data_IF_772210139787
#
_entry.id   IF_772210139787
#
_cell.length_a   1.000
_cell.length_b   1.000
_cell.length_c   1.000
_cell.angle_alpha   90.00
_cell.angle_beta   90.00
_cell.angle_gamma   90.00
#
_symmetry.space_group_name_H-M   'P 1'
#
loop_
_entity.id
_entity.type
_entity.pdbx_description
1 polymer ?
#
# COMPACT_ATOMS: atom_id res chain seq x y z
N UNK A 1 1.39 38.08 6.10
CA UNK A 1 1.41 36.87 4.84
C UNK A 1 2.51 35.98 5.06
N UNK A 2 2.83 35.11 6.20
CA UNK A 2 3.91 34.24 6.53
C UNK A 2 4.20 33.60 5.41
N UNK A 3 5.63 33.71 5.25
CA UNK A 3 6.18 33.08 3.40
C UNK A 3 6.06 31.34 4.06
N UNK A 4 5.69 30.95 3.04
CA UNK A 4 5.64 29.00 3.44
C UNK A 4 7.26 28.86 3.91
N UNK A 5 7.34 27.80 4.50
CA UNK A 5 8.59 27.60 4.99
C UNK A 5 9.79 26.59 3.55
N UNK A 6 10.06 27.00 3.14
CA UNK A 6 11.05 25.87 1.91
C UNK A 6 11.92 25.10 2.35
N UNK A 7 11.79 24.09 1.97
CA UNK A 7 13.08 23.03 2.33
C UNK A 7 14.54 23.60 2.49
N UNK A 8 15.26 22.86 2.38
CA UNK A 8 16.71 23.46 2.10
C UNK A 8 16.90 21.99 1.01
N UNK A 9 17.58 22.45 -0.22
CA UNK A 9 18.20 21.84 -1.30
C UNK A 9 18.84 20.46 -0.72
N UNK A 10 18.10 19.48 -1.62
CA UNK A 10 18.80 17.76 -1.48
C UNK A 10 20.43 18.07 -2.65
N UNK A 11 21.65 17.40 -2.13
CA UNK A 11 21.22 16.42 -0.58
C UNK A 11 21.78 17.93 0.39
N UNK A 12 21.83 16.86 1.91
CA UNK A 12 21.58 18.18 2.60
C UNK A 12 22.86 18.96 2.89
N UNK A 13 23.21 20.43 3.03
CA UNK A 13 24.54 21.04 2.97
C UNK A 13 24.95 20.26 4.19
N UNK A 14 24.77 20.04 5.37
CA UNK A 14 25.62 19.50 6.26
C UNK A 14 26.18 17.46 6.04
N UNK A 15 27.23 17.55 6.43
CA UNK A 15 27.64 16.16 6.32
C UNK A 15 27.14 15.31 7.04
N UNK A 16 26.09 14.13 6.54
CA UNK A 16 25.21 13.38 7.58
C UNK A 16 26.26 12.05 8.37
N UNK A 17 26.42 12.72 9.83
CA UNK A 17 27.03 12.18 10.64
C UNK A 17 26.25 10.37 11.35
N UNK A 18 26.84 9.49 10.48
CA UNK A 18 26.16 8.47 10.23
C UNK A 18 27.01 7.09 11.37
N UNK A 19 26.74 7.01 12.42
CA UNK A 19 27.39 5.84 13.21
C UNK A 19 27.70 4.42 12.49
N UNK A 20 28.14 3.78 12.80
CA UNK A 20 28.59 2.16 12.84
C UNK A 20 27.41 1.11 13.16
N UNK A 21 26.60 1.53 14.05
CA UNK A 21 24.98 0.82 14.16
C UNK A 21 23.96 0.94 12.73
N UNK A 22 24.51 2.39 12.43
CA UNK A 22 23.72 2.73 11.67
C UNK A 22 24.03 1.99 9.96
N UNK A 23 24.83 1.65 9.94
CA UNK A 23 25.67 1.04 8.46
C UNK A 23 25.27 -0.77 8.76
N UNK A 24 25.34 -1.03 10.17
CA UNK A 24 24.63 -2.28 10.33
C UNK A 24 23.41 -2.63 9.47
N UNK A 25 22.12 -1.71 10.13
CA UNK A 25 21.15 -1.45 10.21
C UNK A 25 20.80 -1.60 8.41
N UNK A 26 21.76 -0.43 8.04
CA UNK A 26 21.39 -0.38 6.58
C UNK A 26 21.75 -1.75 5.50
N UNK A 27 23.00 -2.66 6.22
CA UNK A 27 23.01 -3.59 5.62
C UNK A 27 22.46 -4.80 5.76
N UNK A 28 21.49 -4.38 6.74
CA UNK A 28 20.51 -5.41 7.30
C UNK A 28 19.23 -5.56 6.59
N UNK A 29 19.07 -4.19 6.30
CA UNK A 29 17.96 -3.42 5.69
C UNK A 29 18.31 -3.74 3.51
N UNK A 30 19.37 -3.60 3.12
CA UNK A 30 19.33 -4.20 2.27
C UNK A 30 19.43 -5.69 2.06
N UNK A 31 20.19 -6.50 2.64
CA UNK A 31 19.67 -7.95 3.01
C UNK A 31 18.31 -8.79 2.90
N UNK A 32 17.91 -7.74 3.71
CA UNK A 32 16.16 -8.22 3.69
C UNK A 32 15.23 -7.72 2.40
N UNK A 33 15.55 -6.63 1.96
CA UNK A 33 15.19 -6.28 0.42
C UNK A 33 15.19 -7.67 -0.50
N UNK A 34 16.98 -7.80 -0.70
CA UNK A 34 17.36 -8.66 -1.22
C UNK A 34 16.86 -10.27 -1.48
N UNK A 35 16.48 -10.48 -0.16
CA UNK A 35 15.98 -12.00 -0.03
C UNK A 35 14.60 -11.36 -0.68
N UNK A 36 13.29 -10.84 -0.17
CA UNK A 36 12.23 -10.54 -0.63
C UNK A 36 12.55 -10.60 -1.87
N UNK A 37 13.11 -9.94 -2.84
CA UNK A 37 12.90 -9.52 -4.15
C UNK A 37 13.62 -10.89 -4.62
N UNK A 38 14.15 -11.46 -4.16
CA UNK A 38 14.85 -12.91 -4.44
C UNK A 38 13.84 -13.75 -4.77
N UNK A 39 12.84 -13.76 -3.42
CA UNK A 39 11.76 -14.90 -3.21
C UNK A 39 10.70 -14.14 -4.69
N UNK A 40 10.56 -13.40 -4.97
CA UNK A 40 9.60 -12.68 -5.41
C UNK A 40 9.56 -13.37 -6.83
N UNK A 41 10.88 -13.41 -7.15
CA UNK A 41 11.33 -14.07 -8.89
C UNK A 41 11.23 -15.24 -9.06
N UNK A 42 11.40 -16.25 -8.10
CA UNK A 42 11.09 -17.45 -7.82
C UNK A 42 10.06 -18.35 -7.59
N UNK A 43 8.90 -17.50 -7.42
CA UNK A 43 7.58 -17.96 -6.78
C UNK A 43 6.76 -17.67 -7.21
N UNK A 44 6.23 -18.47 -8.03
CA UNK A 44 4.55 -18.44 -8.86
C UNK A 44 3.47 -17.94 -7.90
N UNK A 45 3.45 -16.40 -7.45
CA UNK A 45 2.49 -16.46 -6.42
C UNK A 45 1.15 -15.71 -7.12
N UNK A 46 0.11 -16.30 -6.88
CA UNK A 46 -1.06 -16.03 -7.25
C UNK A 46 -1.54 -14.72 -7.00
N UNK A 47 -2.25 -13.92 -8.42
CA UNK A 47 -1.93 -12.34 -8.12
C UNK A 47 -2.92 -11.92 -7.42
N UNK A 48 -3.86 -12.77 -7.05
CA UNK A 48 -4.73 -11.62 -6.04
C UNK A 48 -4.17 -11.85 -4.49
N UNK A 49 -2.97 -12.81 -4.69
CA UNK A 49 -2.09 -12.72 -3.21
C UNK A 49 -1.27 -11.98 -3.10
N UNK A 50 -0.35 -11.15 -4.00
CA UNK A 50 0.68 -10.19 -4.34
C UNK A 50 -0.82 -8.84 -4.41
N UNK A 51 -2.09 -8.74 -4.39
CA UNK A 51 -2.77 -7.74 -4.98
C UNK A 51 -3.06 -7.34 -3.02
N UNK A 52 -3.64 -8.65 -2.87
CA UNK A 52 -4.30 -8.51 -1.45
C UNK A 52 -3.11 -8.15 -0.17
N UNK A 53 -1.55 -8.36 -0.36
CA UNK A 53 -0.12 -7.55 0.34
C UNK A 53 -0.35 -6.16 -0.34
N UNK A 54 -0.80 -5.70 -1.78
CA UNK A 54 -1.03 -4.39 -1.83
C UNK A 54 -1.72 -3.43 -1.53
N UNK A 55 -2.61 -4.57 -1.67
CA UNK A 55 -3.99 -3.44 -0.37
C UNK A 55 -3.61 -3.04 0.95
N UNK A 56 -2.86 -3.93 1.17
CA UNK A 56 -2.50 -4.15 3.06
C UNK A 56 -1.67 -2.49 3.49
N UNK A 57 -0.54 -2.31 2.17
CA UNK A 57 -0.22 -1.26 1.94
C UNK A 57 -0.98 0.13 1.70
N UNK A 58 -1.75 -0.27 1.04
CA UNK A 58 -2.91 0.85 0.49
C UNK A 58 -3.96 1.19 1.64
N UNK A 59 -4.01 0.06 2.02
CA UNK A 59 -5.42 0.29 3.58
C UNK A 59 -4.45 1.14 4.75
N UNK A 60 -3.30 0.59 5.02
CA UNK A 60 -2.04 1.48 5.90
C UNK A 60 -1.76 2.52 5.90
N UNK A 61 -1.60 3.22 4.95
CA UNK A 61 -0.96 4.06 3.83
C UNK A 61 -2.61 5.39 4.17
N UNK A 62 -3.45 5.11 4.44
CA UNK A 62 -4.85 5.67 4.01
C UNK A 62 -5.16 5.97 5.27
N UNK A 63 -4.87 4.61 6.30
CA UNK A 63 -5.16 5.06 7.45
C UNK A 63 -4.56 5.84 8.62
N UNK A 64 -3.05 6.16 8.18
CA UNK A 64 -2.13 7.10 8.62
C UNK A 64 -2.88 8.96 8.30
N UNK A 65 -3.66 8.89 7.17
CA UNK A 65 -4.11 10.10 6.49
C UNK A 65 -6.23 10.20 7.52
N UNK A 66 -6.23 9.10 8.74
CA UNK A 66 -7.50 8.96 8.94
C UNK A 66 -8.38 8.30 8.54
N UNK A 67 -8.28 7.45 7.15
CA UNK A 67 -9.17 6.56 7.02
C UNK A 67 -9.67 5.59 7.83
N UNK A 68 -10.42 4.73 7.85
CA UNK A 68 -11.30 4.17 9.03
C UNK A 68 -11.82 2.71 8.04
N UNK A 69 -10.79 1.81 7.36
CA UNK A 69 -11.13 0.48 6.92
C UNK A 69 -10.55 -1.02 7.25
N UNK A 70 -11.75 -1.65 7.15
CA UNK A 70 -11.33 -3.25 7.73
C UNK A 70 -11.24 -4.19 6.23
N UNK A 71 -10.72 -4.99 6.35
CA UNK A 71 -10.33 -6.42 5.10
C UNK A 71 -11.82 -6.23 4.80
N UNK A 72 -12.63 -6.58 5.49
CA UNK A 72 -14.32 -7.31 5.20
C UNK A 72 -14.92 -6.31 4.50
N UNK A 73 -14.63 -5.17 4.69
CA UNK A 73 -15.31 -4.02 4.12
C UNK A 73 -14.83 -3.74 2.10
N UNK A 74 -13.39 -3.92 2.31
CA UNK A 74 -12.76 -4.18 0.88
C UNK A 74 -13.27 -4.95 0.18
N UNK A 75 -13.30 -5.96 0.56
CA UNK A 75 -13.29 -6.98 -0.16
C UNK A 75 -15.19 -7.31 -0.46
N UNK A 76 -15.34 -6.85 -0.07
CA UNK A 76 -17.13 -6.93 0.58
C UNK A 76 -17.70 -6.26 -0.86
N UNK A 77 -17.04 -5.30 -0.82
CA UNK A 77 -17.42 -3.82 -2.06
C UNK A 77 -16.75 -4.44 -3.56
N UNK A 78 -15.30 -5.00 -3.37
CA UNK A 78 -14.94 -5.51 -4.69
C UNK A 78 -16.38 -6.96 -5.40
N UNK A 79 -16.70 -7.86 -4.46
CA UNK A 79 -16.94 -9.05 -4.27
C UNK A 79 -18.75 -8.67 -5.16
N UNK A 80 -18.61 -7.52 -4.69
CA UNK A 80 -20.63 -6.91 -4.71
C UNK A 80 -20.17 -6.23 -6.52
N UNK A 81 -19.39 -5.42 -6.73
CA UNK A 81 -19.00 -5.06 -7.63
C UNK A 81 -18.70 -6.23 -9.15
N UNK A 82 -18.46 -7.72 -8.67
CA UNK A 82 -18.52 -8.52 -9.71
C UNK A 82 -19.41 -9.07 -9.59
N UNK A 83 -19.96 -9.47 -8.84
CA UNK A 83 -21.73 -10.21 -8.74
C UNK A 83 -22.78 -9.87 -9.19
N UNK A 84 -22.88 -8.37 -10.41
CA UNK A 84 -23.81 -7.55 -10.48
C UNK A 84 -24.80 -7.50 -9.78
N UNK A 85 -24.77 -8.13 -8.16
CA UNK A 85 -25.39 -7.79 -7.58
C UNK A 85 -25.99 -6.33 -7.22
N UNK A 86 -27.12 -6.12 -8.20
CA UNK A 86 -27.73 -4.71 -7.30
C UNK A 86 -28.35 -5.01 -6.07
N UNK A 87 -26.98 -5.29 -4.81
CA UNK A 87 -27.77 -4.54 -3.82
C UNK A 87 -27.86 -3.66 -3.50
N UNK A 88 -29.31 -3.60 -3.78
CA UNK A 88 -30.13 -2.23 -3.07
C UNK A 88 -29.76 -2.49 -1.54
N UNK A 89 -28.57 -1.11 -1.60
CA UNK A 89 -29.28 -0.31 -0.35
C UNK A 89 -30.15 -0.92 1.04
N UNK A 90 -29.06 -2.00 1.65
CA UNK A 90 -29.18 -2.22 2.87
C UNK A 90 -27.93 -2.87 3.85
N UNK A 91 -26.75 -2.62 2.78
CA UNK A 91 -25.49 -2.75 3.90
C UNK A 91 -25.82 -1.35 4.83
N UNK A 92 -25.70 -0.94 5.59
CA UNK A 92 -25.31 -0.05 6.55
C UNK A 92 -23.54 0.40 6.34
N UNK A 93 -23.03 0.30 5.47
CA UNK A 93 -22.06 0.77 4.42
C UNK A 93 -21.89 2.24 5.07
N UNK A 94 -21.48 2.77 6.14
CA UNK A 94 -21.68 4.22 6.17
C UNK A 94 -21.36 4.79 4.69
N UNK A 95 -21.38 5.82 4.37
CA UNK A 95 -21.11 6.84 3.40
C UNK A 95 -19.80 6.80 3.48
N UNK A 96 -19.12 7.24 4.81
CA UNK A 96 -18.11 7.18 4.78
C UNK A 96 -16.83 5.77 4.26
N UNK A 97 -17.37 4.67 4.47
CA UNK A 97 -16.71 3.18 4.31
C UNK A 97 -16.38 3.17 2.83
N UNK A 98 -17.61 3.80 1.77
CA UNK A 98 -17.54 3.72 0.82
C UNK A 98 -16.29 4.27 0.05
N UNK A 99 -16.00 5.90 0.77
CA UNK A 99 -15.09 6.38 0.65
C UNK A 99 -13.81 6.24 0.77
N UNK A 100 -13.50 5.37 2.00
CA UNK A 100 -12.20 5.10 2.37
C UNK A 100 -12.10 3.55 1.35
N UNK A 101 -13.00 2.99 0.68
CA UNK A 101 -12.56 1.91 0.40
C UNK A 101 -12.13 2.40 -1.61
N UNK A 102 -12.41 3.15 -1.93
CA UNK A 102 -12.81 3.85 -3.06
C UNK A 102 -10.80 4.52 -2.80
N UNK A 103 -10.07 5.13 -1.75
CA UNK A 103 -9.15 5.84 -1.91
C UNK A 103 -8.17 4.54 -1.35
N UNK A 104 -8.28 3.28 -0.94
CA UNK A 104 -7.11 2.18 -1.33
C UNK A 104 -7.37 1.05 -2.57
N UNK A 105 -8.34 1.25 -3.34
CA UNK A 105 -8.64 0.46 -4.29
C UNK A 105 -7.89 1.61 -5.69
N UNK A 106 -7.91 2.93 -5.92
CA UNK A 106 -7.15 4.09 -5.81
C UNK A 106 -5.43 4.11 -6.01
N UNK A 107 -5.25 3.85 -4.31
CA UNK A 107 -4.28 3.51 -4.21
C UNK A 107 -3.29 2.55 -5.10
N UNK A 108 -4.00 1.44 -5.03
CA UNK A 108 -3.65 -0.14 -5.80
C UNK A 108 -3.55 0.69 -7.42
N UNK A 109 -4.48 1.11 -7.80
CA UNK A 109 -4.50 1.07 -9.62
C UNK A 109 -3.04 2.21 -9.37
N UNK A 110 -3.02 3.03 -8.87
CA UNK A 110 -1.97 4.38 -9.13
C UNK A 110 -0.45 3.59 -8.98
N UNK A 111 -0.31 2.73 -8.22
CA UNK A 111 0.82 2.18 -7.95
C UNK A 111 1.05 1.00 -9.05
N UNK A 112 -0.07 0.42 -8.97
CA UNK A 112 -0.16 -0.40 -10.47
C UNK A 112 0.34 0.32 -11.96
N UNK A 113 -0.11 1.50 -12.29
CA UNK A 113 0.08 2.07 -12.96
C UNK A 113 1.65 2.85 -13.30
N UNK A 114 1.71 3.56 -11.81
CA UNK A 114 3.57 3.75 -11.75
C UNK A 114 4.30 2.42 -12.08
N UNK A 115 4.48 1.16 -11.87
CA UNK A 115 5.11 0.09 -11.89
C UNK A 115 5.06 0.09 -13.40
N UNK A 116 3.73 0.20 -13.92
CA UNK A 116 3.99 0.11 -15.59
C UNK A 116 4.55 0.95 -16.47
N UNK A 117 4.70 2.05 -16.22
CA UNK A 117 5.23 3.45 -16.65
C UNK A 117 6.71 3.00 -16.56
N UNK A 118 7.25 2.69 -15.65
CA UNK A 118 8.54 2.34 -15.06
C UNK A 118 8.96 0.62 -16.23
N UNK A 119 8.30 0.21 -16.07
CA UNK A 119 8.30 -0.97 -16.71
C UNK A 119 8.57 -0.45 -18.63
N UNK A 120 7.87 0.41 -19.27
CA UNK A 120 7.58 0.67 -20.53
C UNK A 120 8.87 1.95 -20.39
N UNK A 121 9.77 2.05 -19.58
CA UNK A 121 10.87 2.88 -19.12
C UNK A 121 10.83 4.12 -19.34
N UNK A 122 9.52 4.92 -18.68
CA UNK A 122 9.26 6.13 -18.49
C UNK A 122 10.22 6.52 -16.69
N UNK A 123 10.78 7.54 -16.42
CA UNK A 123 11.04 8.19 -15.50
C UNK A 123 10.12 8.66 -14.45
N UNK A 124 10.66 8.67 -13.29
CA UNK A 124 9.53 9.30 -12.58
C UNK A 124 9.65 10.39 -12.79
N UNK A 125 8.53 11.17 -12.93
CA UNK A 125 8.48 12.76 -13.88
C UNK A 125 7.03 13.32 -12.89
N UNK A 126 7.33 14.74 -13.43
CA UNK A 126 5.86 15.70 -12.98
C UNK A 126 4.50 15.38 -13.12
N UNK A 127 5.10 14.71 -14.64
CA UNK A 127 3.92 14.39 -15.50
C UNK A 127 3.10 12.83 -14.67
N UNK A 128 4.03 12.11 -14.67
CA UNK A 128 3.70 10.68 -14.20
C UNK A 128 3.45 11.17 -12.73
N UNK A 129 4.15 12.02 -11.77
CA UNK A 129 2.92 12.42 -10.50
C UNK A 129 1.65 13.24 -10.54
N UNK A 130 1.25 13.70 -11.77
CA UNK A 130 -0.08 14.56 -12.12
C UNK A 130 -0.62 13.20 -12.24
N UNK A 131 -0.55 12.45 -13.30
CA UNK A 131 -1.57 11.23 -13.71
C UNK A 131 -1.81 9.86 -12.49
N UNK A 132 -0.47 9.92 -11.77
CA UNK A 132 -1.20 9.05 -10.57
C UNK A 132 -1.67 9.71 -9.67
N UNK A 133 -1.47 11.41 -9.08
CA UNK A 133 -2.48 12.17 -8.23
C UNK A 133 -3.79 11.98 -8.94
N UNK A 134 -3.88 12.11 -10.40
CA UNK A 134 -5.41 11.36 -10.67
C UNK A 134 -6.10 10.76 -10.21
N UNK A 135 -5.34 9.53 -10.38
CA UNK A 135 -5.78 8.20 -10.07
C UNK A 135 -6.06 7.89 -8.70
N UNK A 136 -5.27 8.39 -7.69
CA UNK A 136 -5.59 8.52 -6.32
C UNK A 136 -6.18 9.52 -6.07
N UNK A 137 -6.96 10.82 -6.52
CA UNK A 137 -8.37 11.42 -6.18
C UNK A 137 -9.72 11.43 -7.08
N UNK A 138 -9.22 9.97 -7.88
CA UNK A 138 -10.18 9.64 -9.26
C UNK A 138 -11.34 9.20 -8.51
N UNK A 139 -12.98 9.40 -9.00
CA UNK A 139 -13.60 9.12 -7.99
C UNK A 139 -14.39 8.95 -7.22
N UNK A 140 -13.81 9.71 -6.10
CA UNK A 140 -13.77 10.35 -4.83
C UNK A 140 -14.87 12.01 -4.92
N UNK A 141 -15.91 12.05 -4.33
CA UNK A 141 -16.77 12.79 -4.38
C UNK A 141 -16.83 13.67 -3.97
N UNK A 142 -17.03 15.46 -4.77
CA UNK A 142 -15.96 16.58 -4.50
C UNK A 142 -16.18 16.99 -3.19
N UNK A 143 -16.88 16.98 -2.76
CA UNK A 143 -17.65 17.24 -0.89
C UNK A 143 -16.81 16.49 -0.27
N UNK A 144 -15.56 15.29 -0.51
CA UNK A 144 -15.36 14.91 0.21
C UNK A 144 -13.76 14.97 0.04
N UNK A 145 -13.14 15.47 -0.78
CA UNK A 145 -11.66 16.00 -1.44
C UNK A 145 -11.21 17.75 -0.80
N UNK A 146 -10.03 17.42 -0.09
CA UNK A 146 -10.05 19.17 0.33
C UNK A 146 -9.04 20.20 -0.92
N UNK A 147 -9.27 19.32 -2.09
CA UNK A 147 -8.97 20.47 -2.98
C UNK A 147 -9.94 19.94 -4.22
N UNK A 148 -9.78 21.40 -5.24
CA UNK A 148 -10.52 21.29 -6.38
C UNK A 148 -9.49 21.18 -7.25
N UNK A 149 -8.23 21.08 -7.00
CA UNK A 149 -6.89 20.74 -8.20
C UNK A 149 -6.05 19.11 -8.06
N UNK A 150 -6.78 18.59 -9.03
CA UNK A 150 -6.56 17.07 -9.31
C UNK A 150 -5.89 17.07 -10.68
N UNK A 151 -4.44 16.04 -10.49
CA UNK A 151 -3.19 16.20 -11.74
C UNK A 151 -2.54 17.25 -11.53
N UNK A 152 -1.98 18.32 -11.13
CA UNK A 152 -1.75 19.37 -10.68
C UNK A 152 -1.32 20.23 -9.50
N UNK A 153 -0.08 20.93 -9.63
CA UNK A 153 0.67 21.53 -8.05
C UNK A 153 -0.56 22.23 -7.70
N UNK A 154 -1.17 22.23 -6.33
CA UNK A 154 -1.65 23.31 -5.57
C UNK A 154 -1.56 24.73 -6.03
N UNK A 155 -2.64 25.61 -6.52
CA UNK A 155 -3.04 26.92 -6.61
C UNK A 155 -2.99 28.02 -5.56
N UNK A 156 -3.66 27.46 -4.44
CA UNK A 156 -3.53 28.07 -3.10
C UNK A 156 -2.48 27.11 -2.08
N UNK A 157 -2.08 27.81 -0.91
CA UNK A 157 -1.56 27.52 0.62
C UNK A 157 -2.23 26.04 1.15
N UNK A 158 -1.55 25.39 1.46
CA UNK A 158 -1.92 24.52 1.97
C UNK A 158 -1.48 24.38 3.40
N UNK A 159 -1.62 23.57 4.73
CA UNK A 159 -1.27 23.46 6.30
C UNK A 159 -1.11 21.97 6.94
N UNK A 160 0.24 21.90 6.98
CA UNK A 160 0.19 20.77 8.02
C UNK A 160 0.55 20.75 9.60
N UNK A 161 -0.74 21.00 10.41
CA UNK A 161 -0.86 21.35 11.77
C UNK A 161 -0.43 23.39 11.80
N UNK A 162 0.56 23.21 12.57
CA UNK A 162 1.26 24.70 12.66
C UNK A 162 2.33 24.58 11.69
N UNK A 163 2.65 23.56 10.36
CA UNK A 163 3.70 23.77 9.37
C UNK A 163 3.20 24.75 8.75
N UNK A 164 3.53 25.20 8.08
CA UNK A 164 3.22 25.71 6.58
C UNK A 164 3.97 25.59 5.48
N UNK A 165 3.33 24.87 4.70
CA UNK A 165 4.36 24.28 3.43
C UNK A 165 5.22 25.71 2.45
N UNK A 166 5.90 25.06 1.69
CA UNK A 166 6.06 26.22 0.06
C UNK A 166 4.95 26.91 -0.33
N UNK A 167 4.84 28.50 -0.55
CA UNK A 167 3.57 28.80 -1.42
C UNK A 167 3.78 28.46 -2.84
N UNK A 168 2.34 28.47 -3.48
CA UNK A 168 2.23 27.84 -4.72
C UNK A 168 3.19 28.14 -5.45
N UNK A 169 3.63 29.36 -5.94
CA UNK A 169 4.99 29.57 -6.75
C UNK A 169 6.17 29.22 -7.20
N UNK A 170 6.82 28.75 -5.29
CA UNK A 170 7.60 28.20 -5.40
C UNK A 170 7.55 26.37 -5.59
N UNK A 171 6.73 25.44 -5.84
CA UNK A 171 6.17 24.64 -5.52
C UNK A 171 7.18 23.80 -7.30
N UNK A 172 6.87 24.40 -8.23
CA UNK A 172 7.45 23.98 -9.77
C UNK A 172 8.83 23.46 -9.21
N UNK A 173 9.53 24.67 -9.08
CA UNK A 173 11.15 24.62 -8.93
C UNK A 173 11.64 24.07 -7.87
N UNK A 174 10.73 23.54 -6.45
CA UNK A 174 11.24 22.50 -5.77
C UNK A 174 11.00 21.03 -6.29
N UNK A 175 9.88 20.87 -6.99
CA UNK A 175 9.54 19.59 -7.37
C UNK A 175 10.20 19.31 -8.94
N UNK A 176 10.93 20.29 -9.32
CA UNK A 176 11.84 20.13 -10.52
C UNK A 176 13.37 19.27 -10.09
N UNK A 177 13.46 20.01 -9.15
CA UNK A 177 14.56 19.87 -7.95
C UNK A 177 14.79 18.59 -7.57
N UNK A 178 13.81 18.79 -7.12
CA UNK A 178 13.64 17.09 -6.33
C UNK A 178 13.67 15.72 -7.25
N UNK A 179 13.01 16.01 -8.68
CA UNK A 179 13.05 14.56 -9.76
C UNK A 179 14.10 14.23 -10.06
N UNK A 180 15.00 15.89 -10.48
CA UNK A 180 16.61 15.78 -10.64
C UNK A 180 17.47 14.98 -10.08
N UNK A 181 17.09 15.09 -8.63
CA UNK A 181 17.69 14.58 -7.37
C UNK A 181 17.64 12.73 -7.65
N UNK A 182 15.86 12.56 -7.82
CA UNK A 182 15.66 11.37 -7.72
C UNK A 182 16.66 10.27 -9.12
N UNK A 183 16.19 10.91 -10.44
CA UNK A 183 16.89 11.34 -11.65
C UNK A 183 18.30 10.61 -11.75
N UNK A 184 18.98 11.83 -11.27
CA UNK A 184 20.76 11.49 -11.07
C UNK A 184 21.03 10.89 -9.93
N UNK A 185 20.47 10.16 -8.94
CA UNK A 185 20.81 9.50 -7.86
C UNK A 185 21.50 10.75 -7.30
N UNK A 186 21.68 10.39 -5.64
CA UNK A 186 22.02 11.25 -4.47
C UNK A 186 23.51 10.70 -4.41
N UNK A 187 24.56 11.22 -3.75
CA UNK A 187 25.77 10.93 -3.32
C UNK A 187 25.54 9.66 -2.21
N UNK A 188 24.38 9.38 -1.23
CA UNK A 188 24.75 8.42 -0.61
C UNK A 188 23.78 7.28 -0.86
N UNK A 189 23.92 5.71 -0.16
CA UNK A 189 23.35 4.70 -0.12
C UNK A 189 21.47 5.48 -0.49
N UNK A 190 21.03 4.10 -1.81
CA UNK A 190 20.04 4.74 -2.21
C UNK A 190 18.60 4.93 -1.00
N UNK A 191 18.67 3.94 -0.26
CA UNK A 191 18.11 3.52 0.88
C UNK A 191 17.94 4.37 1.54
N UNK A 192 18.82 5.58 1.74
CA UNK A 192 19.18 7.18 2.40
C UNK A 192 18.58 8.04 1.71
N UNK A 193 18.93 8.10 0.40
CA UNK A 193 18.40 8.99 -0.70
C UNK A 193 16.59 8.86 -0.83
N UNK A 194 16.24 7.62 -0.82
CA UNK A 194 14.57 7.25 -0.75
C UNK A 194 14.22 8.04 0.68
N UNK A 195 14.69 7.97 1.69
CA UNK A 195 14.45 8.53 2.76
C UNK A 195 14.31 10.44 2.87
N UNK A 196 15.59 10.69 1.88
CA UNK A 196 16.14 12.28 1.87
C UNK A 196 14.75 12.66 0.80
N UNK A 197 14.27 12.03 -0.08
CA UNK A 197 13.09 12.50 -0.78
C UNK A 197 11.58 12.30 -0.19
N UNK A 198 11.69 11.11 0.20
CA UNK A 198 10.48 11.11 0.61
C UNK A 198 9.81 12.30 1.91
N UNK A 199 11.04 12.58 2.54
CA UNK A 199 10.81 13.80 3.56
C UNK A 199 10.30 15.06 2.66
N UNK A 200 11.11 15.65 1.68
CA UNK A 200 11.42 16.36 0.85
C UNK A 200 10.15 16.39 0.29
N UNK A 201 9.54 15.87 -0.42
CA UNK A 201 8.54 15.55 -0.95
C UNK A 201 7.24 15.89 -0.14
N UNK A 202 6.93 15.28 0.88
CA UNK A 202 6.17 15.46 2.13
C UNK A 202 6.37 16.92 2.45
N UNK A 203 7.14 17.69 2.60
CA UNK A 203 7.82 19.06 3.08
C UNK A 203 7.53 20.05 2.01
N UNK A 204 7.48 20.18 0.71
CA UNK A 204 6.94 20.97 -0.31
C UNK A 204 5.41 20.63 -0.54
N UNK A 205 4.89 19.26 0.12
CA UNK A 205 3.38 19.32 0.05
C UNK A 205 3.09 19.78 -1.56
N UNK A 206 3.17 19.57 -2.34
CA UNK A 206 2.99 19.77 -3.53
C UNK A 206 1.66 19.93 -4.31
N UNK A 207 1.23 18.96 -3.85
CA UNK A 207 -1.05 19.20 -4.27
C UNK A 207 -1.88 19.77 -3.13
N UNK A 208 -2.96 19.93 -2.95
CA UNK A 208 -3.88 20.61 -2.49
C UNK A 208 -4.61 19.22 -1.63
N UNK A 209 -4.66 17.38 -1.64
CA UNK A 209 -4.61 16.63 -1.03
C UNK A 209 -3.55 15.58 -1.83
N UNK A 210 -4.35 14.52 -1.07
CA UNK A 210 -2.98 13.11 -1.47
C UNK A 210 -1.79 13.17 -1.25
N UNK A 211 -0.97 13.94 -0.34
CA UNK A 211 0.46 14.02 -0.80
C UNK A 211 1.01 12.65 0.06
N UNK A 212 0.23 12.81 1.15
CA UNK A 212 0.88 11.76 2.12
C UNK A 212 0.90 10.61 1.42
N UNK A 213 -0.13 10.00 0.72
CA UNK A 213 -0.29 8.45 -0.12
C UNK A 213 0.62 8.51 -1.53
N UNK A 214 0.84 9.57 -2.19
CA UNK A 214 1.91 9.82 -3.46
C UNK A 214 3.06 9.98 -2.89
N UNK A 215 3.63 10.35 -1.55
CA UNK A 215 4.50 10.38 -1.00
C UNK A 215 4.79 8.79 -0.60
N UNK A 216 4.53 7.96 -0.18
CA UNK A 216 4.36 6.30 0.37
C UNK A 216 4.39 5.87 -1.48
N UNK A 217 3.66 6.10 -2.70
CA UNK A 217 3.52 5.60 -3.30
C UNK A 217 4.87 5.81 -4.03
N UNK A 218 5.55 6.66 -3.73
CA UNK A 218 6.39 7.49 -4.46
C UNK A 218 8.39 6.40 -4.24
N UNK A 219 8.17 5.83 -2.77
CA UNK A 219 8.73 5.67 -2.12
C UNK A 219 8.91 3.84 -2.60
N UNK A 220 7.77 3.15 -3.19
CA UNK A 220 7.82 1.75 -3.74
C UNK A 220 8.37 2.06 -5.02
N UNK A 221 7.98 2.89 -5.69
CA UNK A 221 8.10 3.36 -7.33
C UNK A 221 10.29 3.43 -7.53
N UNK A 222 10.54 4.39 -6.25
CA UNK A 222 12.36 4.03 -6.45
C UNK A 222 13.04 3.38 -6.10
N UNK A 223 12.16 2.25 -5.13
CA UNK A 223 12.75 1.21 -5.00
C UNK A 223 12.82 0.06 -5.78
N UNK A 224 11.59 0.19 -6.17
CA UNK A 224 11.22 -0.79 -7.86
C UNK A 224 12.20 -0.33 -8.60
N UNK A 225 12.17 0.94 -9.36
CA UNK A 225 13.01 1.70 -10.67
C UNK A 225 14.90 1.36 -9.85
N UNK A 226 14.95 1.32 -9.05
CA UNK A 226 16.39 1.33 -8.65
C UNK A 226 16.88 -0.84 -8.52
N UNK A 227 15.93 -1.16 -8.68
CA UNK A 227 16.04 -2.55 -8.78
C UNK A 227 16.14 -3.15 -7.28
N UNK A 228 15.58 -2.52 -6.04
CA UNK A 228 15.97 -3.34 -4.86
C UNK A 228 14.56 -4.14 -4.98
N UNK A 229 13.61 -3.69 -5.37
CA UNK A 229 12.26 -4.53 -5.54
C UNK A 229 11.49 -4.98 -6.92
N UNK A 230 11.85 -6.29 -7.04
CA UNK A 230 10.99 -7.29 -8.61
C UNK A 230 10.01 -6.73 -8.62
N UNK A 231 9.26 -6.82 -7.42
CA UNK A 231 7.36 -6.91 -7.28
C UNK A 231 7.61 -5.83 -5.77
N UNK A 232 6.72 -4.47 -6.28
CA UNK A 232 5.87 -3.97 -5.16
C UNK A 232 5.50 -4.60 -3.88
N UNK A 233 6.12 -5.58 -3.39
CA UNK A 233 6.08 -5.87 -1.86
C UNK A 233 6.24 -5.19 -0.49
N UNK A 234 6.98 -3.98 -0.69
CA UNK A 234 7.24 -3.79 0.84
C UNK A 234 6.16 -3.06 0.82
N UNK A 235 5.52 -3.39 2.28
CA UNK A 235 4.49 -2.54 3.54
C UNK A 235 4.77 -1.70 3.95
N UNK A 236 5.87 -0.67 3.57
CA UNK A 236 6.58 0.63 3.98
C UNK A 236 5.02 0.93 5.19
N UNK A 237 3.77 1.51 4.62
CA UNK A 237 3.03 2.00 5.50
C UNK A 237 2.67 1.09 6.82
N UNK A 238 2.72 0.04 7.26
CA UNK A 238 2.14 -0.39 8.24
C UNK A 238 3.17 -0.09 9.26
N UNK A 239 4.77 0.27 8.99
CA UNK A 239 5.54 0.66 9.99
C UNK A 239 5.56 2.07 10.57
N UNK A 240 4.59 2.72 9.25
CA UNK A 240 4.91 4.25 9.75
C UNK A 240 3.73 4.91 10.25
N UNK A 241 2.61 4.04 10.18
CA UNK A 241 1.36 4.05 10.57
C UNK A 241 1.32 3.15 12.21
N UNK A 242 1.94 2.09 12.53
CA UNK A 242 2.60 1.47 13.79
C UNK A 242 3.34 3.03 14.39
N UNK A 243 4.17 3.65 14.72
CA UNK A 243 4.83 4.69 14.57
C UNK A 243 4.81 6.25 14.25
N UNK A 244 3.17 6.41 14.25
CA UNK A 244 2.86 7.33 13.47
C UNK A 244 3.13 8.93 14.00
N UNK A 245 3.15 8.95 15.40
CA UNK A 245 3.61 9.99 16.28
C UNK A 245 4.86 10.37 16.28
N UNK A 246 5.91 8.84 15.97
CA UNK A 246 7.48 9.15 15.60
C UNK A 246 7.85 9.74 14.11
N UNK A 247 6.97 9.05 13.15
CA UNK A 247 7.15 9.21 12.01
C UNK A 247 7.14 11.40 11.90
N UNK A 248 5.40 11.60 12.22
CA UNK A 248 5.49 13.14 12.27
C UNK A 248 6.87 14.04 13.03
N UNK A 249 7.07 13.19 14.15
CA UNK A 249 8.21 14.21 15.13
C UNK A 249 9.53 13.94 14.56
N UNK A 250 9.88 13.17 13.80
CA UNK A 250 11.17 13.01 13.36
C UNK A 250 10.92 14.04 11.73
N UNK A 251 9.88 14.08 11.33
CA UNK A 251 9.55 15.07 9.98
C UNK A 251 10.25 16.20 10.99
N UNK A 252 9.23 16.53 11.52
CA UNK A 252 9.00 18.05 12.32
C UNK A 252 10.44 18.30 12.87
N UNK A 253 11.05 17.19 13.45
CA UNK A 253 12.86 17.67 14.13
C UNK A 253 13.88 17.83 12.63
N UNK A 254 13.47 17.31 11.97
CA UNK A 254 14.40 17.85 10.48
C UNK A 254 14.38 19.19 10.00
N UNK A 255 12.64 19.58 10.28
CA UNK A 255 12.32 20.46 9.50
C UNK A 255 12.52 21.95 10.60
N UNK A 256 12.88 22.17 11.72
CA UNK A 256 13.20 22.94 12.77
C UNK A 256 15.02 22.62 13.09
N UNK A 257 15.02 21.73 13.43
CA UNK A 257 16.79 21.38 14.10
C UNK A 257 17.43 20.52 12.57
N UNK A 258 17.07 20.64 11.40
CA UNK A 258 18.09 19.97 11.04
C UNK A 258 18.50 18.27 10.78
N UNK A 259 17.55 17.58 11.85
CA UNK A 259 17.93 16.29 12.87
C UNK A 259 17.54 15.04 11.72
N UNK A 260 18.79 15.34 10.38
CA UNK A 260 18.43 14.42 9.75
C UNK A 260 19.10 12.81 9.76
N UNK A 261 19.57 12.90 10.86
CA UNK A 261 20.48 11.00 11.31
C UNK A 261 19.42 10.81 11.56
N UNK A 262 18.79 11.06 12.30
CA UNK A 262 17.66 10.83 13.83
C UNK A 262 16.29 9.94 12.38
N UNK A 263 16.04 10.70 11.38
CA UNK A 263 15.14 10.62 10.48
C UNK A 263 15.13 9.38 9.70
N UNK A 264 16.67 9.48 9.33
CA UNK A 264 17.19 8.23 8.14
C UNK A 264 17.48 7.22 9.34
N UNK A 265 17.79 7.17 10.59
CA UNK A 265 17.66 5.91 11.24
C UNK A 265 16.71 5.88 11.34
N UNK A 266 15.30 6.22 11.36
CA UNK A 266 14.01 5.67 11.69
C UNK A 266 13.55 5.03 10.23
N UNK A 267 13.53 5.78 9.62
CA UNK A 267 13.23 5.09 7.71
C UNK A 267 13.93 4.22 7.21
N UNK A 268 15.26 3.93 7.49
CA UNK A 268 16.08 2.80 7.18
C UNK A 268 15.63 1.33 8.24
N UNK A 269 15.14 1.54 9.54
CA UNK A 269 14.92 0.78 10.39
C UNK A 269 13.55 0.32 9.93
N UNK A 270 12.34 1.32 9.51
CA UNK A 270 11.30 0.41 8.73
C UNK A 270 11.33 0.04 8.11
N UNK A 271 11.96 0.42 6.92
CA UNK A 271 12.48 -0.43 5.76
C UNK A 271 13.15 -1.78 6.03
N UNK A 272 13.89 -1.44 6.72
CA UNK A 272 14.54 -3.25 7.62
C UNK A 272 13.42 -4.17 8.08
N UNK A 273 12.84 -3.71 9.10
CA UNK A 273 11.62 -4.49 9.33
C UNK A 273 10.60 -4.92 8.59
N UNK A 274 10.09 -4.11 7.84
CA UNK A 274 9.29 -4.23 6.59
C UNK A 274 9.55 -5.42 5.84
N UNK A 275 10.90 -5.43 4.88
CA UNK A 275 11.22 -6.54 4.56
C UNK A 275 11.24 -7.64 5.00
N UNK A 276 11.62 -7.49 6.14
CA UNK A 276 11.82 -8.91 6.85
C UNK A 276 10.38 -9.45 6.99
N UNK A 277 9.19 -8.83 7.12
CA UNK A 277 7.72 -9.19 7.51
C UNK A 277 7.16 -9.55 6.27
N UNK A 278 7.50 -8.96 5.66
CA UNK A 278 6.84 -8.73 3.98
C UNK A 278 7.28 -10.10 3.56
N UNK A 279 8.79 -10.75 3.56
CA UNK A 279 9.34 -12.08 3.38
C UNK A 279 8.56 -13.40 4.16
N UNK A 280 8.52 -12.94 5.50
CA UNK A 280 7.63 -14.04 6.36
C UNK A 280 6.26 -14.11 6.02
N UNK A 281 5.51 -13.46 5.67
CA UNK A 281 4.23 -13.23 5.01
C UNK A 281 3.95 -13.92 3.70
N UNK A 282 4.64 -13.71 3.00
CA UNK A 282 4.68 -13.84 1.83
C UNK A 282 5.55 -15.38 1.70
N UNK A 283 5.99 -16.25 2.36
CA UNK A 283 6.21 -17.13 2.62
C UNK A 283 5.36 -18.29 3.11
N UNK A 284 4.62 -17.74 3.81
CA UNK A 284 3.32 -18.44 4.75
C UNK A 284 2.38 -18.38 3.96
N UNK A 285 2.32 -17.67 2.84
CA UNK A 285 1.19 -17.33 2.08
C UNK A 285 1.36 -18.71 1.01
N UNK A 286 2.49 -18.61 0.34
CA UNK A 286 2.89 -19.09 -0.43
C UNK A 286 3.17 -20.89 0.00
N UNK A 287 3.27 -21.25 1.60
CA UNK A 287 2.96 -22.78 2.07
C UNK A 287 1.89 -23.14 2.26
N UNK A 288 1.06 -21.72 2.71
CA UNK A 288 -0.02 -22.60 2.91
C UNK A 288 -1.40 -23.13 1.03
N UNK A 289 -0.40 -22.02 0.50
CA UNK A 289 -1.51 -22.61 -1.12
C UNK A 289 -0.86 -23.78 -1.46
N UNK A 290 0.40 -24.12 -1.12
CA UNK A 290 1.06 -25.40 -1.37
C UNK A 290 0.85 -26.77 -0.49
N UNK A 291 -0.09 -26.61 0.49
CA UNK A 291 -0.35 -27.23 1.64
C UNK A 291 -2.46 -27.70 1.03
N UNK A 292 -2.93 -26.19 0.12
CA UNK A 292 -3.93 -26.76 0.20
C UNK A 292 -3.78 -27.27 -1.23
N UNK A 293 -2.91 -27.31 -2.80
CA UNK A 293 -2.85 -27.84 -3.76
C UNK A 293 -2.49 -29.22 -3.37
N UNK A 294 -1.85 -29.70 -2.13
CA UNK A 294 -1.31 -31.07 -1.84
C UNK A 294 -2.78 -31.81 -1.35
N UNK A 295 -3.85 -31.16 -0.45
CA UNK A 295 -4.71 -31.58 0.42
C UNK A 295 -5.84 -31.87 -0.88
N UNK A 296 -6.18 -30.82 -1.47
CA UNK A 296 -7.28 -30.55 -2.73
C UNK A 296 -6.80 -30.57 -3.79
N UNK A 297 -5.72 -30.88 -4.29
CA UNK A 297 -5.47 -30.89 -5.52
C UNK A 297 -6.58 -32.22 -6.56
N UNK A 298 -6.13 -33.25 -5.78
CA UNK A 298 -6.54 -34.61 -6.67
C UNK A 298 -7.94 -35.06 -6.54
N UNK A 299 -8.67 -34.01 -5.61
CA UNK A 299 -9.92 -34.02 -5.86
C UNK A 299 -11.00 -33.18 -6.65
N UNK A 300 -12.17 -33.80 -7.38
CA UNK A 300 -12.70 -33.24 -7.87
C UNK A 300 -14.02 -32.41 -7.50
N UNK A 301 -14.29 -33.03 -6.55
CA UNK A 301 -15.38 -32.31 -5.36
C UNK A 301 -15.63 -30.71 -5.72
N UNK A 302 -17.07 -30.16 -5.51
CA UNK A 302 -16.50 -28.78 -5.51
C UNK A 302 -16.26 -27.97 -4.63
N UNK A 303 -16.44 -28.87 -3.54
CA UNK A 303 -15.59 -28.08 -2.01
C UNK A 303 -14.00 -28.02 -2.55
N UNK A 304 -13.44 -29.31 -2.99
CA UNK A 304 -11.94 -29.19 -3.18
C UNK A 304 -11.33 -28.37 -4.25
N UNK A 305 -12.09 -28.12 -5.70
CA UNK A 305 -12.22 -26.89 -6.18
C UNK A 305 -11.76 -25.89 -5.79
N UNK A 306 -13.08 -25.03 -4.80
CA UNK A 306 -13.37 -24.52 -4.32
C UNK A 306 -12.26 -23.80 -3.59
N UNK A 307 -11.55 -24.89 -2.60
CA UNK A 307 -10.49 -24.13 -1.60
C UNK A 307 -8.88 -23.62 -2.07
N UNK A 308 -8.92 -24.36 -3.51
CA UNK A 308 -8.05 -24.31 -4.78
C UNK A 308 -7.79 -22.64 -5.19
N UNK A 309 -9.29 -22.34 -5.48
CA UNK A 309 -9.79 -21.19 -5.55
C UNK A 309 -9.37 -20.26 -4.86
N UNK A 310 -9.13 -20.43 -3.50
CA UNK A 310 -9.63 -19.22 -2.27
C UNK A 310 -8.11 -18.55 -2.25
N UNK A 311 -7.22 -18.73 -3.14
CA UNK A 311 -5.82 -18.21 -3.55
C UNK A 311 -6.01 -16.71 -4.76
N UNK A 312 -7.56 -17.47 -5.23
CA UNK A 312 -7.31 -16.65 -6.84
C UNK A 312 -8.35 -15.50 -5.76
N UNK A 313 -9.36 -16.06 -5.59
CA UNK A 313 -10.84 -15.20 -4.51
C UNK A 313 -10.68 -15.79 -2.84
N UNK A 314 -10.19 -15.23 -2.29
CA UNK A 314 -10.22 -14.79 -0.72
C UNK A 314 -11.49 -14.88 -0.38
N UNK A 315 -12.08 -13.93 -0.43
CA UNK A 315 -13.84 -13.21 -0.11
C UNK A 315 -14.53 -14.00 -1.51
N UNK A 316 -15.84 -14.25 -1.15
CA UNK A 316 -16.44 -14.90 -2.16
C UNK A 316 -18.70 -15.07 -1.42
N UNK A 317 -18.97 -15.14 -2.52
CA UNK A 317 -20.47 -14.97 -2.12
C UNK A 317 -21.01 -16.35 -3.03
N UNK A 318 -22.23 -17.48 -2.11
CA UNK A 318 -22.72 -18.36 -3.19
C UNK A 318 -23.15 -17.99 -4.98
N UNK A 319 -23.23 -16.59 -4.97
CA UNK A 319 -23.49 -16.60 -6.44
C UNK A 319 -21.87 -16.67 -6.95
N UNK A 320 -20.90 -16.22 -6.52
CA UNK A 320 -19.72 -16.43 -7.35
C UNK A 320 -19.32 -17.51 -6.91
N UNK A 321 -19.31 -18.90 -5.73
CA UNK A 321 -19.17 -19.79 -6.29
C UNK A 321 -19.56 -20.68 -7.57
N UNK A 322 -21.01 -20.15 -7.69
CA UNK A 322 -21.96 -20.68 -8.60
C UNK A 322 -21.38 -20.52 -10.20
N UNK A 323 -20.47 -19.35 -9.96
CA UNK A 323 -20.17 -18.71 -11.46
C UNK A 323 -18.62 -19.55 -11.81
N UNK A 324 -17.70 -19.15 -10.48
CA UNK A 324 -16.34 -19.96 -10.27
C UNK A 324 -16.12 -21.65 -11.13
N UNK A 325 -17.27 -22.06 -10.31
CA UNK A 325 -17.32 -23.54 -10.50
C UNK A 325 -17.98 -24.16 -11.28
N UNK A 326 -18.79 -23.34 -12.08
CA UNK A 326 -20.14 -24.17 -13.30
C UNK A 326 -20.86 -25.03 -12.43
N UNK A 327 -21.24 -24.87 -11.49
CA UNK A 327 -22.58 -25.63 -10.86
C UNK A 327 -23.40 -24.44 -9.96
N UNK A 328 -24.58 -25.78 -9.86
CA UNK A 328 -25.51 -25.36 -8.90
C UNK A 328 -25.61 -24.52 -7.72
N UNK A 329 -26.67 -23.54 -7.42
CA UNK A 329 -26.37 -23.19 -5.74
C UNK A 329 -26.66 -24.12 -5.31
N UNK A 330 -27.14 -25.36 -4.57
CA UNK A 330 -27.30 -26.18 -3.69
C UNK A 330 -26.04 -26.73 -3.65
N UNK A 331 -24.82 -27.32 -5.01
CA UNK A 331 -24.08 -27.69 -4.88
C UNK A 331 -23.09 -26.38 -3.91
N UNK A 332 -22.89 -25.56 -5.14
CA UNK A 332 -22.18 -24.34 -3.91
C UNK A 332 -21.99 -24.05 -2.72
N UNK A 333 -23.55 -24.00 -2.35
CA UNK A 333 -23.70 -24.06 -0.81
C UNK A 333 -23.11 -24.83 0.42
N UNK A 334 -23.38 -26.60 -0.62
CA UNK A 334 -22.88 -27.58 0.34
C UNK A 334 -21.01 -27.23 0.32
N UNK A 335 -20.62 -26.79 -1.03
CA UNK A 335 -19.22 -27.15 -0.56
C UNK A 335 -18.58 -25.67 0.41
N UNK A 336 -19.23 -24.81 0.23
CA UNK A 336 -19.36 -23.59 1.31
C UNK A 336 -19.16 -24.11 2.41
N UNK A 337 -20.60 -24.80 3.12
CA UNK A 337 -20.96 -25.30 4.44
C UNK A 337 -20.10 -26.57 4.76
N UNK A 338 -18.99 -27.55 3.94
CA UNK A 338 -18.19 -27.89 3.80
C UNK A 338 -16.78 -27.31 4.23
N UNK A 339 -16.34 -26.23 3.38
CA UNK A 339 -15.12 -25.68 3.85
C UNK A 339 -15.30 -24.54 5.20
N UNK A 340 -16.78 -24.34 5.70
CA UNK A 340 -16.64 -23.76 7.01
C UNK A 340 -16.94 -24.35 7.88
N UNK A 341 -17.29 -25.92 7.74
CA UNK A 341 -17.44 -27.17 8.98
C UNK A 341 -16.01 -27.29 9.26
N UNK A 342 -15.01 -27.11 8.34
CA UNK A 342 -13.50 -27.35 8.16
C UNK A 342 -12.68 -26.34 9.06
N UNK A 343 -13.08 -25.23 9.06
CA UNK A 343 -12.79 -23.99 9.60
C UNK A 343 -12.02 -23.29 8.67
N UNK A 344 -11.88 -23.68 6.94
CA UNK A 344 -11.56 -22.86 6.20
C UNK A 344 -12.17 -21.67 5.60
N UNK A 345 -13.38 -21.77 5.62
CA UNK A 345 -14.07 -20.38 5.50
C UNK A 345 -14.71 -19.75 6.72
N UNK A 346 -14.81 -18.76 6.82
CA UNK A 346 -15.55 -17.93 7.99
C UNK A 346 -16.28 -16.85 7.39
N UNK A 347 -17.77 -16.86 7.80
CA UNK A 347 -18.72 -16.23 7.54
C UNK A 347 -18.87 -15.16 7.96
N UNK A 348 -18.66 -13.29 7.63
CA UNK A 348 -18.50 -12.21 7.89
C UNK A 348 -19.68 -11.55 8.54
N UNK A 349 -20.89 -11.32 7.20
CA UNK A 349 -22.36 -11.12 7.50
C UNK A 349 -23.01 -11.11 8.72
N UNK A 350 -23.40 -12.13 9.26
CA UNK A 350 -24.58 -12.70 10.25
C UNK A 350 -25.48 -13.10 9.79
N UNK A 351 -25.61 -12.65 8.20
CA UNK A 351 -27.32 -12.62 7.90
C UNK A 351 -27.97 -13.97 7.00
N UNK A 352 -29.19 -14.21 7.00
CA UNK A 352 -29.35 -15.27 6.33
C UNK A 352 -29.61 -15.78 5.40
N UNK A 353 -29.60 -14.05 4.48
CA UNK A 353 -29.43 -14.39 3.15
C UNK A 353 -28.19 -13.44 2.57
N UNK A 354 -27.70 -14.14 1.32
CA UNK A 354 -26.24 -13.09 0.93
C UNK A 354 -25.54 -13.25 1.73
N UNK A 355 -25.13 -14.57 1.94
CA UNK A 355 -23.58 -14.74 3.37
C UNK A 355 -22.52 -14.39 2.31
N UNK A 356 -21.25 -13.53 2.71
CA UNK A 356 -20.37 -13.56 2.14
C UNK A 356 -19.13 -14.60 3.16
N UNK A 357 -18.11 -15.04 2.54
CA UNK A 357 -17.17 -16.05 3.44
C UNK A 357 -16.05 -15.06 2.97
N UNK A 358 -15.03 -15.56 4.09
CA UNK A 358 -13.67 -15.09 3.65
C UNK A 358 -12.82 -16.64 3.89
N UNK A 359 -11.65 -16.44 3.42
CA UNK A 359 -10.48 -17.79 4.00
C UNK A 359 -9.88 -17.72 4.78
N UNK A 360 -10.55 -18.18 5.96
CA UNK A 360 -9.81 -17.55 7.20
C UNK A 360 -8.27 -17.88 7.71
N UNK A 361 -7.81 -18.95 7.18
CA UNK A 361 -6.19 -18.73 6.97
C UNK A 361 -5.45 -17.86 6.57
N UNK A 362 -6.09 -17.31 5.32
CA UNK A 362 -5.25 -16.68 4.49
C UNK A 362 -5.40 -15.17 5.15
N UNK A 363 -6.92 -14.87 5.63
CA UNK A 363 -6.50 -13.40 6.56
C UNK A 363 -6.26 -13.44 7.76
N UNK A 364 -6.45 -14.56 8.54
CA UNK A 364 -4.73 -14.80 9.30
C UNK A 364 -3.44 -14.37 9.39
N UNK A 365 -3.31 -14.21 8.00
CA UNK A 365 -1.76 -14.04 7.57
C UNK A 365 -1.47 -12.67 7.56
N UNK A 366 -2.76 -12.40 6.17
CA UNK A 366 -2.63 -10.67 6.04
C UNK A 366 -3.01 -9.63 7.23
N UNK A 367 -4.27 -10.33 8.26
CA UNK A 367 -4.35 -8.80 9.15
C UNK A 367 -3.35 -9.67 10.63
N UNK A 368 -2.15 -10.37 10.72
CA UNK A 368 -1.51 -10.80 11.32
C UNK A 368 -0.16 -9.39 11.99
N UNK A 369 -0.43 -8.43 13.10
CA UNK A 369 0.25 -7.86 13.72
C UNK A 369 1.91 -8.00 13.62
N UNK A 370 2.90 -6.99 12.93
CA UNK A 370 4.36 -7.67 12.82
C UNK A 370 4.76 -8.31 13.98
N UNK A 371 5.96 -9.07 13.76
CA UNK A 371 6.29 -9.46 14.53
C UNK A 371 7.89 -9.53 15.03
N UNK A 372 8.51 -8.60 14.03
CA UNK A 372 9.35 -8.42 14.30
C UNK A 372 9.94 -7.33 14.78
N UNK A 373 8.62 -6.11 15.49
CA UNK A 373 8.98 -5.03 15.70
C UNK A 373 7.75 -4.60 16.67
#
# INVERSE_FOLDING_TARGET
MGGGQRPDPLPPNAELQLEGAFYETLSEATFWLGKLSGFNLTTDFAPVLYTSLLRKEAMESSEIEGANIDFNALYSFETSALGNITAAADSTTAVDDTKDVTEVLNYEQALENGIDALDSGEAISIELLHTLHETLLGDVPADRRETDTIGEFKTVPNHLGEFVPPVPSDVDGLMDALLTYIRTGGSYHPLIDVALTHYQFETIHPYGDGNGRLGRLLITLQLYGQGYLEQPTLYLSEYLNRYKETYVDRMNAVRRDGEWEAWIDFFVTGIRHQAEESLLRSRELHTLQREYEAEYGDDAAAYARLARLLFEQPYLTAAVVEELLDVTGPTAYRALDRLESEGILEETTGKKRNREYRAREIFEVLERPPQTY
#
